data_IF_355097666878
#
_entry.id   IF_355097666878
#
_cell.length_a   1.000
_cell.length_b   1.000
_cell.length_c   1.000
_cell.angle_alpha   90.00
_cell.angle_beta   90.00
_cell.angle_gamma   90.00
#
_symmetry.space_group_name_H-M   'P 1'
#
loop_
_entity.id
_entity.type
_entity.pdbx_description
1 polymer ?
#
# COMPACT_ATOMS: atom_id res chain seq x y z
N UNK A 1 1.14 -17.56 -21.45
CA UNK A 1 1.76 -17.20 -19.63
C UNK A 1 0.67 -15.82 -19.53
N UNK A 2 -0.67 -15.46 -18.61
CA UNK A 2 -0.86 -14.04 -18.32
C UNK A 2 -0.09 -13.50 -17.34
N UNK A 3 0.36 -12.90 -17.31
CA UNK A 3 1.49 -12.86 -16.40
C UNK A 3 1.26 -12.29 -15.22
N UNK A 4 0.79 -13.57 -13.88
CA UNK A 4 0.17 -12.43 -12.82
C UNK A 4 1.40 -12.11 -12.14
N UNK A 5 2.58 -11.22 -12.54
CA UNK A 5 3.60 -10.22 -12.29
C UNK A 5 3.20 -9.00 -12.92
N UNK A 6 2.42 -9.11 -14.39
CA UNK A 6 1.28 -7.32 -13.97
C UNK A 6 0.90 -7.01 -13.15
N UNK A 7 -0.43 -8.06 -13.06
CA UNK A 7 -1.02 -7.77 -11.53
C UNK A 7 -0.74 -7.07 -10.75
N UNK A 8 0.57 -8.23 -10.30
CA UNK A 8 1.37 -7.79 -9.00
C UNK A 8 1.70 -6.61 -8.82
N UNK A 9 2.37 -6.35 -9.76
CA UNK A 9 3.25 -5.32 -10.14
C UNK A 9 2.08 -3.84 -10.19
N UNK A 10 1.29 -3.68 -11.06
CA UNK A 10 0.54 -2.85 -10.77
C UNK A 10 -0.16 -2.51 -9.47
N UNK A 11 -0.29 -3.83 -8.79
CA UNK A 11 -1.16 -3.64 -7.42
C UNK A 11 0.09 -2.81 -6.11
N UNK A 12 1.71 -3.39 -6.87
CA UNK A 12 2.61 -3.21 -5.96
C UNK A 12 2.67 -1.38 -6.24
N UNK A 13 2.46 -0.95 -7.31
CA UNK A 13 2.89 0.44 -7.37
C UNK A 13 1.63 1.47 -6.71
N UNK A 14 0.54 1.36 -6.76
CA UNK A 14 -0.44 1.93 -6.38
C UNK A 14 -0.04 1.70 -5.24
N UNK A 15 0.58 0.59 -4.24
CA UNK A 15 0.79 0.55 -2.85
C UNK A 15 1.64 1.08 -2.24
N UNK A 16 2.66 1.35 -3.26
CA UNK A 16 3.81 2.19 -3.08
C UNK A 16 3.63 3.34 -3.13
N UNK A 17 2.85 3.87 -4.30
CA UNK A 17 2.65 5.64 -4.16
C UNK A 17 2.00 5.52 -3.19
N UNK A 18 0.75 5.05 -2.54
CA UNK A 18 0.09 6.03 -1.23
C UNK A 18 0.45 5.44 0.18
N UNK A 19 2.00 4.31 -0.03
CA UNK A 19 1.79 3.85 1.50
C UNK A 19 1.15 3.20 2.03
N UNK A 20 -0.27 2.61 1.65
CA UNK A 20 -0.82 1.99 1.97
C UNK A 20 -1.77 0.52 1.11
N UNK A 21 -1.85 -0.78 1.65
CA UNK A 21 -2.15 -1.52 1.20
C UNK A 21 -3.68 -1.37 0.48
N UNK A 22 -3.49 -1.99 -0.80
CA UNK A 22 -4.86 -1.91 -1.72
C UNK A 22 -6.34 -1.64 -1.31
N UNK A 23 -6.54 -2.81 0.02
CA UNK A 23 -7.71 -2.66 0.68
C UNK A 23 -8.02 -1.73 1.20
N UNK A 24 -7.20 -1.19 2.13
CA UNK A 24 -7.63 0.15 3.28
C UNK A 24 -8.04 1.72 1.97
N UNK A 25 -7.09 1.36 0.91
CA UNK A 25 -7.71 2.39 -0.62
C UNK A 25 -9.05 2.27 -0.98
N UNK A 26 -9.38 0.83 -1.05
CA UNK A 26 -10.85 1.16 -1.54
C UNK A 26 -11.31 1.55 -0.40
N UNK A 27 -11.52 1.47 0.76
CA UNK A 27 -12.22 1.95 2.00
C UNK A 27 -11.88 3.80 1.63
N UNK A 28 -11.18 4.07 1.79
CA UNK A 28 -11.15 6.25 1.17
C UNK A 28 -11.30 6.46 0.48
N UNK A 29 -12.16 5.43 -0.59
CA UNK A 29 -12.40 5.97 -1.68
C UNK A 29 -14.15 6.10 -1.85
N UNK A 30 -14.59 5.43 -0.42
CA UNK A 30 -16.39 5.56 -0.23
C UNK A 30 -16.33 6.95 -0.02
N UNK A 31 -16.94 8.30 -0.75
CA UNK A 31 -17.65 9.55 -0.19
C UNK A 31 -18.37 9.18 1.33
N UNK A 32 -16.78 9.99 2.30
CA UNK A 32 -17.53 10.17 3.57
C UNK A 32 -17.63 11.51 3.87
N UNK A 33 -18.57 12.34 4.66
CA UNK A 33 -18.60 13.68 4.71
C UNK A 33 -17.29 13.93 5.64
N UNK A 34 -16.85 14.97 5.24
CA UNK A 34 -15.37 15.96 5.72
C UNK A 34 -14.24 15.06 5.59
N UNK A 35 -13.78 14.47 4.42
CA UNK A 35 -12.73 13.72 4.27
C UNK A 35 -12.77 13.86 2.62
N UNK A 36 -11.47 14.33 2.68
CA UNK A 36 -10.62 15.25 0.86
C UNK A 36 -10.99 13.42 0.27
N UNK A 37 -10.93 13.69 -0.72
CA UNK A 37 -11.66 12.69 -2.26
C UNK A 37 -10.38 12.91 -2.84
N UNK A 38 -9.25 12.26 -3.12
CA UNK A 38 -8.63 11.84 -4.03
C UNK A 38 -9.32 11.36 -5.57
N UNK A 39 -9.25 12.00 -6.37
CA UNK A 39 -9.64 11.82 -7.92
C UNK A 39 -8.56 10.87 -8.39
N UNK A 40 -7.48 10.76 -8.21
CA UNK A 40 -6.59 9.97 -8.86
C UNK A 40 -6.40 8.99 -7.97
N UNK A 41 -6.83 8.40 -6.94
CA UNK A 41 -6.80 7.37 -6.45
C UNK A 41 -8.01 6.46 -6.52
N UNK A 42 -9.09 7.17 -7.01
CA UNK A 42 -10.49 6.80 -7.63
C UNK A 42 -10.46 6.30 -8.46
N UNK A 43 -9.76 7.14 -10.34
CA UNK A 43 -9.08 6.91 -11.09
C UNK A 43 -8.39 5.48 -11.20
N UNK A 44 -7.24 5.24 -10.50
CA UNK A 44 -6.26 4.29 -10.33
C UNK A 44 -6.68 2.80 -9.79
N UNK A 45 -7.43 3.46 -9.01
CA UNK A 45 -8.05 1.74 -8.22
C UNK A 45 -9.27 1.34 -9.32
N UNK A 46 -10.04 2.26 -10.12
CA UNK A 46 -10.48 2.11 -11.34
C UNK A 46 -10.22 1.09 -12.11
N UNK A 47 -8.94 2.01 -13.11
CA UNK A 47 -7.85 1.36 -13.79
C UNK A 47 -7.18 -0.52 -13.28
N UNK A 48 -7.17 -0.47 -12.09
CA UNK A 48 -6.41 -1.90 -11.67
C UNK A 48 -8.14 -2.80 -11.24
N UNK A 49 -9.29 -2.05 -11.32
CA UNK A 49 -10.62 -3.24 -11.27
C UNK A 49 -10.52 -3.54 -12.73
N UNK A 50 -10.13 -2.77 -13.61
CA UNK A 50 -10.53 -3.07 -15.13
C UNK A 50 -9.33 -3.94 -15.76
N UNK A 51 -7.92 -3.72 -15.22
CA UNK A 51 -7.03 -4.94 -15.64
C UNK A 51 -7.18 -5.93 -15.23
N UNK A 52 -7.96 -6.13 -13.65
CA UNK A 52 -7.81 -7.35 -13.12
C UNK A 52 -9.17 -8.17 -14.28
N UNK A 53 -10.00 -7.22 -14.68
CA UNK A 53 -11.35 -8.34 -15.26
C UNK A 53 -10.82 -8.56 -16.91
N UNK A 54 -9.84 -7.66 -17.17
CA UNK A 54 -9.14 -7.90 -18.24
C UNK A 54 -8.07 -9.16 -18.31
N UNK A 55 -7.43 -9.27 -17.10
CA UNK A 55 -6.83 -10.55 -16.91
C UNK A 55 -7.54 -11.40 -16.49
N UNK A 56 -8.62 -11.59 -16.02
CA UNK A 56 -9.87 -12.88 -15.93
C UNK A 56 -9.93 -13.16 -17.06
N UNK A 57 -10.81 -12.74 -18.14
CA UNK A 57 -11.28 -12.60 -19.49
C UNK A 57 -9.90 -13.21 -20.22
N UNK A 58 -8.45 -12.94 -20.14
CA UNK A 58 -7.81 -13.47 -20.92
C UNK A 58 -7.50 -14.66 -20.74
N UNK A 59 -7.13 -14.88 -19.38
CA UNK A 59 -7.28 -16.36 -18.80
C UNK A 59 -8.27 -17.39 -18.87
N UNK A 60 -9.58 -16.65 -18.85
CA UNK A 60 -10.49 -17.51 -19.45
C UNK A 60 -10.58 -17.86 -20.92
N UNK A 61 -10.04 -16.88 -21.76
CA UNK A 61 -10.16 -17.00 -23.62
C UNK A 61 -9.26 -17.95 -24.01
N UNK A 62 -8.02 -17.95 -23.26
CA UNK A 62 -6.99 -18.75 -23.21
C UNK A 62 -7.27 -20.41 -22.77
N UNK A 63 -7.67 -20.97 -21.75
CA UNK A 63 -8.39 -21.41 -21.15
C UNK A 63 -9.55 -22.47 -22.35
N UNK A 64 -10.45 -21.46 -23.18
CA UNK A 64 -11.19 -22.40 -24.06
C UNK A 64 -10.66 -22.25 -25.36
N UNK A 65 -9.25 -21.78 -25.91
CA UNK A 65 -8.50 -22.11 -26.68
C UNK A 65 -7.59 -23.77 -26.43
N UNK A 66 -7.31 -24.02 -25.17
CA UNK A 66 -6.71 -25.22 -24.68
C UNK A 66 -7.74 -26.03 -24.78
N UNK A 67 -8.99 -25.73 -24.43
CA UNK A 67 -10.37 -27.16 -24.17
C UNK A 67 -10.72 -27.32 -25.96
N UNK A 68 -10.79 -26.24 -26.94
CA UNK A 68 -10.86 -26.55 -28.51
C UNK A 68 -9.33 -27.19 -28.74
N UNK A 69 -7.82 -26.82 -28.51
CA UNK A 69 -7.50 -27.99 -28.92
C UNK A 69 -6.99 -29.20 -28.17
N UNK A 70 -7.57 -29.62 -26.77
CA UNK A 70 -7.87 -30.64 -26.35
C UNK A 70 -9.00 -32.25 -26.80
N UNK A 71 -9.93 -31.25 -26.98
CA UNK A 71 -11.22 -32.07 -27.65
C UNK A 71 -10.90 -32.34 -28.70
N UNK A 72 -10.03 -31.96 -29.69
CA UNK A 72 -9.78 -32.43 -30.82
C UNK A 72 -10.03 -31.05 -31.53
N UNK A 73 -9.42 -30.66 -32.80
CA UNK A 73 -9.60 -29.39 -33.78
C UNK A 73 -10.50 -30.47 -34.26
N UNK A 74 -11.50 -29.93 -34.34
CA UNK A 74 -12.52 -30.09 -35.67
C UNK A 74 -12.34 -29.08 -36.82
N UNK A 75 -11.50 -29.83 -37.72
CA UNK A 75 -11.12 -28.81 -38.61
C UNK A 75 -12.38 -28.10 -39.55
N UNK A 76 -13.65 -28.13 -39.16
CA UNK A 76 -14.87 -27.41 -40.03
C UNK A 76 -14.64 -26.31 -39.79
N UNK A 77 -15.38 -25.56 -40.59
CA UNK A 77 -15.54 -24.47 -40.61
C UNK A 77 -15.83 -23.60 -39.90
N UNK A 78 -16.78 -24.27 -38.63
CA UNK A 78 -17.22 -23.54 -37.60
C UNK A 78 -15.95 -23.69 -36.60
N UNK A 79 -14.97 -24.87 -36.43
CA UNK A 79 -14.31 -24.99 -35.42
C UNK A 79 -12.88 -24.20 -35.89
N UNK A 80 -12.17 -23.64 -37.34
CA UNK A 80 -11.54 -22.99 -37.39
C UNK A 80 -11.93 -21.43 -37.21
N UNK A 81 -13.46 -20.91 -37.27
CA UNK A 81 -14.15 -19.54 -37.18
C UNK A 81 -14.20 -19.11 -35.68
N UNK A 82 -14.33 -20.51 -34.74
CA UNK A 82 -14.32 -20.17 -33.27
C UNK A 82 -13.09 -19.91 -32.69
N UNK A 83 -12.01 -20.34 -32.97
CA UNK A 83 -10.23 -20.05 -33.03
C UNK A 83 -10.43 -18.91 -33.39
N UNK A 84 -10.64 -18.41 -34.58
CA UNK A 84 -10.27 -16.57 -35.18
C UNK A 84 -10.85 -16.00 -34.15
N UNK A 85 -12.20 -16.12 -34.27
CA UNK A 85 -12.96 -15.36 -32.66
C UNK A 85 -11.74 -15.31 -31.67
N UNK A 86 -11.76 -16.78 -30.88
CA UNK A 86 -10.84 -16.17 -29.52
C UNK A 86 -9.87 -15.26 -29.72
N UNK A 87 -8.73 -15.66 -30.86
CA UNK A 87 -7.45 -15.05 -31.42
C UNK A 87 -7.48 -13.68 -31.30
N UNK A 88 -8.90 -13.10 -31.80
CA UNK A 88 -9.29 -11.96 -31.92
C UNK A 88 -9.26 -11.10 -30.72
N UNK A 89 -10.25 -12.02 -29.63
CA UNK A 89 -10.74 -11.65 -28.39
C UNK A 89 -9.61 -11.71 -27.44
N UNK A 90 -8.39 -12.65 -27.81
CA UNK A 90 -7.16 -12.57 -26.81
C UNK A 90 -6.51 -11.37 -27.39
N UNK A 91 -6.55 -10.66 -28.43
CA UNK A 91 -5.45 -9.79 -29.34
C UNK A 91 -6.24 -8.47 -28.81
N UNK A 92 -7.44 -8.48 -28.73
CA UNK A 92 -8.04 -7.14 -28.33
C UNK A 92 -8.24 -7.13 -26.64
N UNK A 93 -8.06 -8.15 -25.90
CA UNK A 93 -8.00 -8.10 -24.63
C UNK A 93 -6.28 -7.87 -24.33
N UNK A 94 -5.75 -8.63 -24.79
CA UNK A 94 -3.98 -7.90 -24.94
C UNK A 94 -3.39 -6.99 -24.84
N UNK A 95 -4.17 -6.34 -26.21
CA UNK A 95 -4.12 -4.55 -26.51
C UNK A 95 -4.49 -3.62 -25.10
N UNK A 96 -6.04 -4.26 -24.45
CA UNK A 96 -6.53 -3.10 -23.63
C UNK A 96 -5.47 -3.75 -22.31
N UNK A 97 -5.39 -4.52 -22.23
CA UNK A 97 -4.14 -4.90 -20.60
C UNK A 97 -2.67 -4.23 -20.44
N UNK A 98 -2.40 -3.89 -21.94
CA UNK A 98 -0.93 -3.02 -21.98
C UNK A 98 -1.17 -1.26 -21.56
N UNK A 99 -2.48 -1.17 -22.28
CA UNK A 99 -3.15 0.14 -22.42
C UNK A 99 -3.38 0.26 -20.95
N UNK A 100 -4.26 -0.20 -20.57
CA UNK A 100 -4.53 -0.16 -19.14
C UNK A 100 -3.19 -0.02 -17.94
N UNK A 101 -2.53 -0.71 -18.07
CA UNK A 101 -1.18 -0.69 -17.46
C UNK A 101 -0.28 0.61 -17.51
N UNK A 102 -0.41 0.57 -18.68
CA UNK A 102 0.31 2.04 -19.11
C UNK A 102 -0.19 3.33 -18.79
N UNK A 103 -1.08 3.36 -19.01
CA UNK A 103 -2.53 4.65 -17.87
C UNK A 103 -1.82 4.68 -16.99
N UNK A 104 -2.29 3.12 -16.20
CA UNK A 104 -2.14 3.20 -14.50
C UNK A 104 -0.44 3.62 -14.43
N UNK A 105 0.33 3.68 -14.86
CA UNK A 105 1.74 4.18 -14.75
C UNK A 105 1.69 5.48 -15.19
N UNK A 106 1.40 5.78 -16.08
CA UNK A 106 1.15 7.15 -16.41
C UNK A 106 0.27 8.06 -15.76
N UNK A 107 -0.60 7.75 -15.14
CA UNK A 107 -1.59 8.66 -14.45
C UNK A 107 -0.86 8.85 -12.64
N UNK A 108 0.11 7.43 -12.47
CA UNK A 108 0.84 7.41 -11.09
C UNK A 108 1.68 8.46 -11.22
N UNK A 109 2.50 8.12 -12.60
CA UNK A 109 4.06 8.91 -12.37
C UNK A 109 3.52 10.38 -12.61
N UNK A 110 2.78 11.06 -13.35
CA UNK A 110 2.16 12.27 -13.33
C UNK A 110 1.97 12.50 -11.90
N UNK A 111 1.19 11.73 -11.10
CA UNK A 111 1.07 12.64 -9.69
C UNK A 111 1.96 12.33 -8.36
N UNK A 112 2.54 13.04 -8.22
CA UNK A 112 3.21 13.08 -7.20
C UNK A 112 2.26 13.18 -5.92
N UNK A 113 1.95 12.48 -4.97
CA UNK A 113 0.95 12.56 -3.99
C UNK A 113 1.66 13.35 -2.99
N UNK A 114 1.06 14.83 -2.64
CA UNK A 114 1.72 15.71 -2.18
C UNK A 114 2.07 15.79 -0.61
N UNK A 115 3.29 15.03 -0.18
CA UNK A 115 4.08 14.27 0.51
C UNK A 115 3.15 12.97 0.62
N UNK A 116 3.81 12.08 1.47
CA UNK A 116 3.13 10.86 2.66
C UNK A 116 2.82 11.70 3.30
N UNK A 117 1.75 11.34 3.70
CA UNK A 117 1.05 11.97 5.34
C UNK A 117 1.77 10.60 5.91
N UNK A 118 2.29 11.05 7.00
CA UNK A 118 3.02 10.15 7.55
C UNK A 118 2.22 8.80 8.20
N UNK A 119 2.76 7.42 7.60
CA UNK A 119 2.05 6.28 7.99
C UNK A 119 1.32 6.41 9.18
N UNK A 120 0.04 6.18 8.49
CA UNK A 120 -0.72 6.04 9.65
C UNK A 120 0.18 5.23 10.67
N UNK A 121 0.19 5.40 12.07
CA UNK A 121 0.60 5.20 12.86
C UNK A 121 -0.08 3.69 13.05
N UNK A 122 0.31 2.55 13.63
CA UNK A 122 -0.47 1.59 13.91
C UNK A 122 -1.86 2.20 14.67
N UNK A 123 -2.70 1.57 14.14
CA UNK A 123 -4.14 2.01 15.12
C UNK A 123 -4.81 1.26 16.62
N UNK A 124 -3.30 0.26 16.89
CA UNK A 124 -2.95 -0.04 17.69
C UNK A 124 -1.65 0.30 18.67
N UNK A 125 -2.48 1.52 19.27
CA UNK A 125 -1.55 2.31 20.17
C UNK A 125 -1.12 1.66 21.49
N UNK A 126 -0.63 0.61 21.66
CA UNK A 126 -0.33 0.10 22.92
C UNK A 126 0.01 0.90 23.79
N UNK A 127 -0.96 1.12 25.10
CA UNK A 127 -0.65 1.76 26.15
C UNK A 127 0.58 0.97 26.74
N UNK A 128 1.96 1.96 26.69
CA UNK A 128 2.75 0.86 27.52
C UNK A 128 2.61 1.82 29.11
N UNK A 129 1.79 0.57 29.61
CA UNK A 129 2.26 0.05 31.09
C UNK A 129 2.93 0.08 31.86
N UNK A 130 4.21 0.25 31.61
CA UNK A 130 5.18 -0.38 32.13
C UNK A 130 6.63 0.79 31.46
N UNK A 131 7.03 1.26 32.55
CA UNK A 131 7.91 2.34 32.46
C UNK A 131 9.42 1.62 32.11
N UNK A 132 9.79 0.46 32.74
CA UNK A 132 10.97 -0.10 32.06
C UNK A 132 11.78 -0.48 31.04
N UNK A 133 10.20 -0.65 30.46
CA UNK A 133 9.86 -1.62 28.99
C UNK A 133 9.81 -0.18 28.09
N UNK A 134 9.74 1.12 28.52
CA UNK A 134 9.89 1.98 27.47
C UNK A 134 11.49 2.86 27.91
N UNK A 135 12.19 3.22 29.10
CA UNK A 135 13.63 3.68 28.86
C UNK A 135 14.79 3.34 27.69
N UNK A 136 15.19 2.09 27.70
CA UNK A 136 15.65 1.68 26.37
C UNK A 136 15.27 2.93 25.01
N UNK A 137 14.27 2.60 24.72
CA UNK A 137 13.51 3.55 23.56
C UNK A 137 14.05 4.91 23.51
N UNK A 138 13.74 5.24 24.79
CA UNK A 138 13.50 6.95 25.32
C UNK A 138 15.33 7.13 25.33
N UNK A 139 16.22 6.46 26.14
CA UNK A 139 17.74 6.73 25.88
C UNK A 139 17.93 6.81 24.18
N UNK A 140 17.37 6.15 23.70
CA UNK A 140 17.99 5.85 22.26
C UNK A 140 17.42 7.14 21.67
N UNK A 141 16.14 7.67 21.95
CA UNK A 141 15.87 9.32 21.30
C UNK A 141 16.59 10.55 22.23
N UNK A 142 16.98 10.16 23.17
CA UNK A 142 17.51 11.30 24.18
C UNK A 142 19.46 11.14 23.67
N UNK A 143 19.92 10.27 23.28
CA UNK A 143 21.04 10.05 22.63
C UNK A 143 21.24 10.99 21.44
N UNK A 144 20.45 11.11 20.78
CA UNK A 144 20.23 12.12 19.77
C UNK A 144 20.10 13.47 19.43
N UNK A 145 19.71 13.87 20.57
CA UNK A 145 19.40 15.13 20.62
C UNK A 145 20.28 15.73 21.98
N UNK A 146 20.46 16.80 22.20
CA UNK A 146 21.21 17.72 23.52
C UNK A 146 19.96 18.33 24.09
N UNK A 147 18.76 18.65 23.74
CA UNK A 147 17.57 19.06 24.73
C UNK A 147 16.35 18.31 24.61
N UNK A 148 16.53 17.45 25.65
CA UNK A 148 15.05 16.49 25.79
C UNK A 148 14.32 17.26 26.74
N UNK A 149 12.91 17.69 25.65
CA UNK A 149 11.61 18.24 25.88
C UNK A 149 10.36 17.80 25.89
N UNK A 150 9.88 17.79 26.29
CA UNK A 150 8.54 16.86 26.42
C UNK A 150 8.21 16.95 25.21
N UNK A 151 7.83 18.20 24.24
CA UNK A 151 7.63 18.61 23.00
C UNK A 151 8.23 17.65 21.78
N UNK A 152 9.09 17.24 22.34
CA UNK A 152 10.15 16.05 21.17
C UNK A 152 10.23 14.96 22.17
N UNK A 153 9.85 14.29 22.95
CA UNK A 153 9.88 12.77 23.18
C UNK A 153 7.92 12.47 23.40
N UNK A 154 7.13 13.47 23.55
CA UNK A 154 6.20 13.00 23.19
C UNK A 154 5.61 12.32 21.83
N UNK A 155 6.28 13.40 20.65
CA UNK A 155 6.05 13.12 19.58
C UNK A 155 6.81 11.81 19.01
N UNK A 156 7.94 11.84 19.42
CA UNK A 156 8.54 11.07 18.84
C UNK A 156 8.71 9.33 19.46
N UNK A 157 8.03 9.33 20.79
CA UNK A 157 7.06 7.49 21.22
C UNK A 157 5.71 7.75 20.46
N UNK A 158 5.50 8.84 20.34
CA UNK A 158 4.38 8.17 19.17
C UNK A 158 4.70 8.17 17.91
N UNK A 159 5.31 8.21 16.93
CA UNK A 159 5.89 7.81 15.78
C UNK A 159 6.38 6.65 15.90
N UNK A 160 6.52 5.60 17.21
CA UNK A 160 7.14 4.82 17.14
C UNK A 160 5.78 3.83 17.76
N UNK A 161 4.34 4.16 17.53
CA UNK A 161 3.33 3.89 18.13
C UNK A 161 3.29 3.45 19.43
N UNK A 162 3.64 4.49 20.33
CA UNK A 162 3.25 3.92 21.80
C UNK A 162 2.63 5.45 22.50
N UNK A 163 0.97 5.11 22.88
CA UNK A 163 0.80 5.93 23.77
C UNK A 163 1.26 6.38 25.14
N UNK A 164 1.97 7.36 25.55
CA UNK A 164 2.00 7.13 26.78
C UNK A 164 1.80 8.64 27.30
N UNK A 165 0.89 8.66 28.85
CA UNK A 165 0.31 9.82 29.75
C UNK A 165 0.88 10.79 30.01
N UNK A 166 0.60 11.85 30.00
CA UNK A 166 1.12 13.19 30.30
C UNK A 166 2.08 13.18 31.55
N UNK A 167 1.65 12.52 32.60
CA UNK A 167 2.20 12.30 33.83
C UNK A 167 3.68 11.45 33.56
N UNK A 168 3.32 10.23 32.35
CA UNK A 168 4.21 9.29 32.61
C UNK A 168 5.55 9.96 31.79
N UNK A 169 5.35 10.71 30.89
CA UNK A 169 6.11 11.39 29.82
C UNK A 169 6.85 12.73 30.76
N UNK A 170 6.33 12.90 32.31
CA UNK A 170 7.17 13.24 32.84
C UNK A 170 8.08 12.51 34.20
N UNK A 171 7.83 11.67 34.40
CA UNK A 171 8.80 10.64 34.96
C UNK A 171 9.95 10.37 33.93
N UNK A 172 9.34 9.98 32.64
CA UNK A 172 10.34 9.63 32.09
C UNK A 172 11.67 10.50 31.54
N UNK A 173 11.16 11.51 31.67
CA UNK A 173 11.87 13.05 31.04
C UNK A 173 12.64 13.21 32.53
N UNK A 174 12.01 12.95 33.46
CA UNK A 174 12.58 13.19 35.16
C UNK A 174 14.01 11.90 35.00
N UNK A 175 13.35 10.51 35.03
CA UNK A 175 14.74 9.99 35.11
C UNK A 175 15.88 9.90 34.08
N UNK A 176 15.22 10.53 32.77
CA UNK A 176 16.46 10.19 31.61
C UNK A 176 16.91 11.63 31.85
N UNK A 177 16.48 12.75 32.50
CA UNK A 177 17.32 14.17 33.49
C UNK A 177 18.22 13.63 34.68
N UNK A 178 17.70 12.79 35.52
CA UNK A 178 18.33 12.48 36.56
C UNK A 178 19.71 11.31 36.01
N UNK A 179 19.37 10.35 35.20
CA UNK A 179 20.61 9.76 34.36
C UNK A 179 21.52 10.51 33.66
N UNK A 180 21.10 11.22 32.91
CA UNK A 180 22.56 12.51 31.97
C UNK A 180 23.17 13.72 33.50
N UNK A 181 22.42 13.73 34.43
CA UNK A 181 23.13 14.30 35.42
C UNK A 181 24.45 13.29 36.14
N UNK A 182 23.65 12.43 36.45
CA UNK A 182 24.25 11.27 37.24
C UNK A 182 25.86 10.94 36.24
N UNK A 183 25.33 10.29 34.86
CA UNK A 183 26.18 10.58 33.69
C UNK A 183 27.78 11.47 33.77
N UNK A 184 27.39 12.70 33.95
CA UNK A 184 28.39 14.00 33.98
C UNK A 184 29.34 14.34 35.33
N UNK A 185 29.14 12.90 35.90
CA UNK A 185 29.86 13.52 37.74
C UNK A 185 30.56 11.69 37.54
N UNK A 186 31.01 11.11 36.61
CA UNK A 186 32.26 10.24 36.09
C UNK A 186 32.86 10.52 35.69
#
# INVERSE_FOLDING_TARGET
MTDPTTLDSSRRLIERQYGRPLHQLTYDTIPRPGRDHDPVLSAALNLYDGLRETSARLTEARQKVRQLLDEGHDSTVDGTTRLLNLAQDIHALTTRHVTETRALGDLLGAHRPSLPLPCAAPTSLYAADDLETLLPLARRIAAGSPHLSRAMLGPALRAHGIRVSNQRLGALLNRLRTETFLGAAA
#
